data_IF_894465266014
#
_entry.id   IF_894465266014
#
_cell.length_a   1.000
_cell.length_b   1.000
_cell.length_c   1.000
_cell.angle_alpha   90.00
_cell.angle_beta   90.00
_cell.angle_gamma   90.00
#
_symmetry.space_group_name_H-M   'P 1'
#
loop_
_entity.id
_entity.type
_entity.pdbx_description
1 polymer ?
#
# COMPACT_ATOMS: atom_id res chain seq x y z
N UNK A 1 -14.37 23.63 18.95
CA UNK A 1 -13.61 23.23 17.82
C UNK A 1 -13.83 22.24 16.92
N UNK A 2 -14.99 22.62 15.84
CA UNK A 2 -16.16 21.41 15.56
C UNK A 2 -15.55 20.58 14.00
N UNK A 3 -15.10 19.99 13.92
CA UNK A 3 -14.78 19.56 12.50
C UNK A 3 -15.74 19.24 11.05
N UNK A 4 -15.87 20.28 10.48
CA UNK A 4 -16.87 20.40 9.26
C UNK A 4 -15.81 19.78 8.27
N UNK A 5 -16.63 18.02 8.40
CA UNK A 5 -16.97 17.56 7.08
C UNK A 5 -17.90 18.32 6.04
N UNK A 6 -17.49 18.39 5.45
CA UNK A 6 -18.20 18.93 4.13
C UNK A 6 -19.23 17.91 3.33
N UNK A 7 -20.08 17.85 3.30
CA UNK A 7 -20.40 16.47 2.43
C UNK A 7 -20.50 17.41 0.87
N UNK A 8 -19.67 16.52 0.26
CA UNK A 8 -19.28 16.57 -1.00
C UNK A 8 -20.71 15.81 -1.63
N UNK A 9 -21.13 17.04 -2.73
CA UNK A 9 -22.01 16.07 -3.92
C UNK A 9 -21.22 14.95 -4.56
N UNK A 10 -21.82 14.13 -4.78
CA UNK A 10 -21.48 12.53 -5.28
C UNK A 10 -21.48 13.29 -7.01
N UNK A 11 -21.43 14.03 -7.30
CA UNK A 11 -20.96 14.36 -8.74
C UNK A 11 -19.88 15.42 -8.73
N UNK A 12 -18.96 15.76 -8.08
CA UNK A 12 -17.99 16.04 -7.48
C UNK A 12 -16.58 15.04 -7.54
N UNK A 13 -17.55 14.12 -6.86
CA UNK A 13 -16.54 12.31 -5.99
C UNK A 13 -16.49 12.08 -8.05
N UNK A 14 -17.27 11.82 -8.87
CA UNK A 14 -16.97 11.12 -9.94
C UNK A 14 -16.35 11.99 -11.02
N UNK A 15 -16.43 13.31 -10.75
CA UNK A 15 -15.70 14.07 -11.74
C UNK A 15 -14.32 13.97 -11.22
N UNK A 16 -13.43 13.47 -9.76
CA UNK A 16 -12.35 13.59 -9.89
C UNK A 16 -11.83 12.16 -9.46
N UNK A 17 -12.21 11.29 -9.45
CA UNK A 17 -12.36 10.11 -9.14
C UNK A 17 -12.87 9.05 -10.20
N UNK A 18 -13.84 9.20 -10.81
CA UNK A 18 -14.40 8.09 -11.39
C UNK A 18 -15.35 7.35 -11.09
N UNK A 19 -16.28 6.94 -11.60
CA UNK A 19 -18.04 6.66 -11.15
C UNK A 19 -18.07 5.45 -10.28
N UNK A 20 -17.15 4.59 -10.60
CA UNK A 20 -16.48 3.29 -9.47
C UNK A 20 -16.14 3.90 -8.06
N UNK A 21 -15.41 5.00 -7.85
CA UNK A 21 -15.31 5.62 -6.88
C UNK A 21 -16.05 6.09 -6.27
N UNK A 22 -17.08 7.09 -6.61
CA UNK A 22 -18.20 7.74 -5.72
C UNK A 22 -19.16 6.51 -5.42
N UNK A 23 -19.46 5.39 -6.16
CA UNK A 23 -20.63 4.37 -6.11
C UNK A 23 -19.91 3.83 -4.87
N UNK A 24 -18.50 3.25 -4.68
CA UNK A 24 -17.88 2.69 -3.18
C UNK A 24 -18.30 3.74 -2.23
N UNK A 25 -17.94 5.17 -2.13
CA UNK A 25 -17.91 5.97 -1.35
C UNK A 25 -19.53 6.44 -0.75
N UNK A 26 -20.26 6.03 -1.82
CA UNK A 26 -22.01 6.14 -1.07
C UNK A 26 -22.06 4.72 -0.62
N UNK A 27 -21.86 3.35 -1.09
CA UNK A 27 -22.09 2.51 -0.24
C UNK A 27 -21.51 2.53 0.53
N UNK A 28 -20.49 3.11 1.34
CA UNK A 28 -19.85 2.61 2.73
C UNK A 28 -20.74 4.19 3.45
N UNK A 29 -21.52 5.29 2.80
CA UNK A 29 -22.26 5.78 3.56
C UNK A 29 -22.97 5.44 4.41
N UNK A 30 -23.81 4.59 2.99
CA UNK A 30 -25.09 3.51 3.57
C UNK A 30 -25.45 2.69 4.73
N UNK A 31 -24.09 2.19 4.60
CA UNK A 31 -23.74 0.79 5.54
C UNK A 31 -23.81 1.48 7.20
N UNK A 32 -23.28 3.12 7.31
CA UNK A 32 -23.36 3.73 8.08
C UNK A 32 -24.73 3.80 8.96
N UNK A 33 -25.66 3.60 8.18
CA UNK A 33 -26.79 3.79 8.59
C UNK A 33 -27.79 2.95 8.99
N UNK A 34 -27.78 1.57 9.07
CA UNK A 34 -27.82 0.41 9.89
C UNK A 34 -28.20 0.23 11.18
N UNK A 35 -29.49 0.37 11.78
CA UNK A 35 -29.35 0.05 13.09
C UNK A 35 -29.41 -1.57 12.98
N UNK A 36 -28.50 -2.28 14.19
CA UNK A 36 -28.03 -3.37 14.34
C UNK A 36 -29.04 -4.14 15.12
N UNK A 37 -29.75 -5.28 14.71
CA UNK A 37 -30.32 -6.57 15.64
C UNK A 37 -29.91 -7.47 15.83
N UNK A 38 -29.00 -7.87 16.34
CA UNK A 38 -28.59 -9.03 17.13
C UNK A 38 -27.18 -8.92 18.11
N UNK A 39 -26.99 -9.48 18.64
CA UNK A 39 -25.45 -9.52 19.47
C UNK A 39 -24.21 -10.35 18.89
N UNK A 40 -25.18 -11.13 17.35
CA UNK A 40 -24.50 -11.94 16.77
C UNK A 40 -23.59 -11.13 15.37
N UNK A 41 -24.71 -10.22 14.93
CA UNK A 41 -24.44 -9.57 13.45
C UNK A 41 -23.59 -8.11 14.26
N UNK A 42 -23.42 -8.21 15.61
CA UNK A 42 -22.53 -7.15 16.40
C UNK A 42 -20.81 -7.40 16.80
N UNK A 43 -20.62 -8.93 16.51
CA UNK A 43 -19.68 -9.96 16.46
C UNK A 43 -19.06 -9.66 14.98
N UNK A 44 -20.31 -10.26 14.39
CA UNK A 44 -19.94 -10.21 13.01
C UNK A 44 -19.43 -8.75 12.20
N UNK A 45 -19.82 -7.70 12.38
CA UNK A 45 -19.12 -6.46 12.36
C UNK A 45 -18.11 -5.99 13.02
N UNK A 46 -17.92 -6.65 13.94
CA UNK A 46 -16.55 -6.13 15.09
C UNK A 46 -15.49 -6.86 14.54
N UNK A 47 -15.55 -7.91 13.85
CA UNK A 47 -14.80 -9.12 13.09
C UNK A 47 -14.56 -8.42 12.29
N UNK A 48 -15.42 -8.00 11.25
CA UNK A 48 -14.91 -7.47 9.90
C UNK A 48 -14.36 -6.49 10.21
N UNK A 49 -14.80 -5.26 10.88
CA UNK A 49 -13.88 -4.10 11.26
C UNK A 49 -12.62 -4.20 11.24
N UNK A 50 -12.26 -5.57 12.03
CA UNK A 50 -10.99 -5.67 12.62
C UNK A 50 -10.34 -6.23 11.14
N UNK A 51 -10.78 -6.95 10.22
CA UNK A 51 -10.21 -7.63 9.06
C UNK A 51 -9.60 -6.67 7.92
N UNK A 52 -11.05 -5.72 8.29
CA UNK A 52 -10.98 -4.31 6.93
C UNK A 52 -9.78 -3.41 7.77
N UNK A 53 -9.29 -3.38 9.11
CA UNK A 53 -8.24 -2.75 9.74
C UNK A 53 -6.56 -3.36 9.53
N UNK A 54 -6.60 -4.79 9.21
CA UNK A 54 -5.69 -5.41 9.34
C UNK A 54 -5.09 -5.37 7.67
N UNK A 55 -6.15 -5.53 6.61
CA UNK A 55 -5.99 -5.70 5.15
C UNK A 55 -5.65 -3.47 4.99
N UNK A 56 -6.00 -2.55 6.04
CA UNK A 56 -5.60 -1.53 5.33
C UNK A 56 -4.14 -1.52 5.47
N UNK A 57 -3.65 -2.05 6.83
CA UNK A 57 -2.36 -2.10 6.87
C UNK A 57 -1.53 -2.38 6.27
N UNK A 58 -1.86 -4.05 5.51
CA UNK A 58 -1.17 -4.45 4.59
C UNK A 58 -1.24 -3.93 2.89
N UNK A 59 -2.18 -2.86 2.54
CA UNK A 59 -2.26 -2.49 1.73
C UNK A 59 -1.46 -1.36 1.60
N UNK A 60 -1.05 -0.39 2.58
CA UNK A 60 -0.01 0.29 2.94
C UNK A 60 1.66 -0.27 2.72
N UNK A 61 1.67 -1.29 3.10
CA UNK A 61 2.97 -2.19 2.93
C UNK A 61 3.08 -2.11 0.87
N UNK A 62 1.63 -3.22 0.77
CA UNK A 62 1.88 -3.47 -0.79
C UNK A 62 2.24 -2.43 -1.41
N UNK A 63 1.98 -0.99 -1.15
CA UNK A 63 2.02 0.64 -2.25
C UNK A 63 3.39 0.49 -1.76
N UNK A 64 3.82 0.34 -0.79
CA UNK A 64 5.41 0.52 -0.21
C UNK A 64 6.16 -0.03 -0.99
N UNK A 65 5.88 -1.63 -1.28
CA UNK A 65 6.82 -2.21 -2.28
C UNK A 65 7.07 -2.06 -3.57
N UNK A 66 5.91 -1.76 -3.88
CA UNK A 66 5.45 -0.87 -5.76
C UNK A 66 6.36 0.46 -5.51
N UNK A 67 6.19 1.06 -4.80
CA UNK A 67 6.99 2.06 -4.85
C UNK A 67 8.64 2.37 -4.96
N UNK A 68 8.69 0.97 -4.25
CA UNK A 68 10.15 0.69 -3.57
C UNK A 68 10.88 -0.08 -4.61
N UNK A 69 9.70 -0.90 -5.73
CA UNK A 69 10.43 -1.57 -6.64
C UNK A 69 10.36 -0.47 -7.95
N UNK A 70 9.54 0.44 -8.06
CA UNK A 70 9.75 1.60 -8.96
C UNK A 70 11.22 2.54 -8.63
N UNK A 71 11.11 2.62 -7.61
CA UNK A 71 12.43 3.43 -7.00
C UNK A 71 13.93 2.50 -7.52
N UNK A 72 13.86 1.24 -7.37
CA UNK A 72 14.84 0.75 -7.81
C UNK A 72 14.96 0.13 -9.05
N UNK A 73 13.96 0.68 -9.52
CA UNK A 73 14.01 0.19 -11.24
C UNK A 73 15.09 1.77 -12.31
N UNK A 74 14.47 3.05 -11.20
CA UNK A 74 14.78 4.10 -11.41
C UNK A 74 16.12 4.70 -10.68
N UNK A 75 16.73 4.09 -9.96
CA UNK A 75 17.79 4.65 -8.93
C UNK A 75 19.67 5.00 -9.61
N UNK A 76 19.18 4.33 -11.02
CA UNK A 76 20.95 5.16 -11.78
C UNK A 76 20.91 6.41 -11.87
N UNK A 77 19.82 7.36 -11.61
CA UNK A 77 19.73 9.15 -11.77
C UNK A 77 20.74 9.40 -10.11
N UNK A 78 20.52 8.66 -9.51
CA UNK A 78 20.82 8.82 -7.93
C UNK A 78 21.98 8.75 -7.73
N UNK A 79 22.79 9.94 -6.92
CA UNK A 79 24.24 9.92 -6.36
C UNK A 79 24.47 8.70 -5.54
N UNK A 80 25.97 7.98 -6.08
CA UNK A 80 26.47 6.27 -5.41
C UNK A 80 26.14 6.53 -4.17
N UNK A 81 26.50 7.64 -3.39
CA UNK A 81 26.18 7.54 -1.68
C UNK A 81 24.52 6.71 -1.60
N UNK A 82 23.61 7.69 -1.98
CA UNK A 82 21.99 7.31 -1.34
C UNK A 82 21.85 6.40 -2.25
N UNK A 83 22.30 5.96 -3.55
CA UNK A 83 22.45 4.31 -4.27
C UNK A 83 22.66 3.49 -3.31
N UNK A 84 23.75 3.65 -2.51
CA UNK A 84 23.65 2.57 -1.76
C UNK A 84 23.14 2.62 -0.86
N UNK A 85 22.71 3.45 -0.12
CA UNK A 85 22.00 3.25 1.25
C UNK A 85 20.51 3.17 0.76
N UNK A 86 19.64 3.30 -0.26
CA UNK A 86 18.39 2.71 -0.87
C UNK A 86 18.62 1.21 -1.18
N UNK A 87 19.67 1.20 -1.68
CA UNK A 87 20.18 -0.64 -2.06
C UNK A 87 20.21 -1.14 -0.75
N UNK A 88 21.03 -0.95 0.28
CA UNK A 88 21.20 -1.66 1.90
C UNK A 88 19.67 -1.36 2.06
N UNK A 89 19.06 -0.75 2.35
CA UNK A 89 17.44 -0.59 2.55
C UNK A 89 16.75 -1.26 2.06
N UNK A 90 16.47 -1.23 0.92
CA UNK A 90 16.32 -2.59 -0.02
C UNK A 90 16.16 -3.85 -0.01
N UNK A 91 17.26 -4.43 0.32
CA UNK A 91 17.65 -5.63 1.08
C UNK A 91 17.88 -6.37 1.93
N UNK A 92 18.05 -5.01 2.89
CA UNK A 92 17.73 -5.66 4.91
C UNK A 92 16.40 -5.46 5.26
N UNK A 93 15.52 -4.80 4.60
CA UNK A 93 14.35 -4.33 4.95
C UNK A 93 12.87 -4.72 3.65
N UNK A 94 12.72 -4.47 2.91
CA UNK A 94 11.62 -4.34 1.66
C UNK A 94 11.69 -5.81 1.21
N UNK A 95 13.18 -6.73 1.24
CA UNK A 95 13.24 -7.72 0.35
C UNK A 95 12.33 -8.95 1.42
N UNK A 96 13.02 -9.14 2.61
CA UNK A 96 12.29 -9.68 3.61
C UNK A 96 10.94 -9.68 4.21
N UNK A 97 10.80 -8.72 4.08
CA UNK A 97 9.21 -7.80 3.93
C UNK A 97 7.83 -8.67 2.86
N UNK A 98 8.60 -8.65 2.08
CA UNK A 98 8.10 -9.20 0.43
C UNK A 98 7.81 -10.94 0.44
N UNK A 99 9.12 -11.83 0.98
CA UNK A 99 9.70 -12.89 1.98
C UNK A 99 8.10 -13.37 2.32
N UNK A 100 8.16 -12.47 3.25
CA UNK A 100 6.81 -12.85 4.39
C UNK A 100 5.83 -12.51 4.27
N UNK A 101 5.48 -12.10 3.49
CA UNK A 101 4.06 -11.57 2.49
C UNK A 101 3.51 -12.31 1.68
N UNK A 102 4.48 -13.69 1.31
CA UNK A 102 4.71 -14.70 0.33
C UNK A 102 4.94 -14.21 -1.47
N UNK A 103 5.20 -12.79 -1.98
CA UNK A 103 5.29 -12.55 -2.44
C UNK A 103 7.05 -12.38 -3.25
N UNK A 104 7.05 -13.87 -3.85
CA UNK A 104 8.02 -14.16 -4.20
C UNK A 104 9.21 -13.21 -5.37
N UNK A 105 8.13 -13.60 -6.32
CA UNK A 105 8.59 -12.39 -7.37
C UNK A 105 9.32 -11.52 -7.25
N UNK A 106 8.73 -10.40 -6.63
CA UNK A 106 8.81 -9.03 -5.65
C UNK A 106 9.98 -9.05 -5.12
N UNK A 107 9.90 -9.92 -4.26
CA UNK A 107 11.30 -10.54 -3.59
C UNK A 107 12.20 -10.47 -4.00
N UNK A 108 12.67 -11.28 -4.97
CA UNK A 108 13.77 -11.45 -6.26
C UNK A 108 14.06 -10.63 -6.78
N UNK A 109 13.04 -9.96 -7.66
CA UNK A 109 13.29 -8.18 -8.31
C UNK A 109 14.12 -7.07 -7.49
N UNK A 110 13.16 -7.02 -6.01
CA UNK A 110 14.24 -5.88 -5.53
C UNK A 110 15.19 -6.67 -4.62
N UNK A 111 16.01 -7.98 -4.60
CA UNK A 111 17.15 -8.50 -4.61
C UNK A 111 17.80 -8.16 -5.27
N UNK A 112 17.34 -8.65 -6.95
CA UNK A 112 18.33 -8.29 -7.80
C UNK A 112 18.84 -6.68 -7.88
N UNK A 113 17.77 -5.84 -8.29
CA UNK A 113 17.98 -4.43 -8.30
C UNK A 113 18.89 -4.19 -7.42
N UNK A 114 18.66 -4.70 -6.11
CA UNK A 114 19.50 -4.34 -4.93
C UNK A 114 20.61 -4.52 -5.03
N UNK A 115 21.01 -5.74 -5.28
CA UNK A 115 22.67 -6.24 -5.44
C UNK A 115 23.25 -5.31 -6.88
N UNK A 116 22.39 -5.31 -7.38
CA UNK A 116 22.78 -3.92 -8.76
C UNK A 116 23.36 -2.89 -8.52
N UNK A 117 22.71 -2.43 -8.03
CA UNK A 117 22.46 -1.00 -6.95
C UNK A 117 24.05 -0.82 -6.37
N UNK A 118 24.26 -1.69 -5.10
CA UNK A 118 25.19 -1.78 -4.38
C UNK A 118 26.72 -2.60 -4.47
N UNK A 119 26.42 -3.41 -6.07
CA UNK A 119 27.35 -3.90 -6.51
C UNK A 119 27.96 -3.56 -8.08
N UNK A 120 27.91 -2.34 -8.45
CA UNK A 120 27.89 -2.21 -10.05
C UNK A 120 28.76 -2.70 -11.04
N UNK A 121 30.18 -3.38 -10.10
CA UNK A 121 31.25 -3.99 -11.04
C UNK A 121 31.03 -5.33 -11.22
N UNK A 122 30.35 -6.04 -10.08
CA UNK A 122 30.62 -7.42 -9.39
C UNK A 122 29.26 -7.92 -10.10
N UNK A 123 28.18 -7.14 -10.87
CA UNK A 123 26.83 -7.69 -11.27
C UNK A 123 27.24 -7.33 -12.86
N UNK A 124 28.33 -7.01 -12.97
CA UNK A 124 28.68 -6.92 -15.02
C UNK A 124 29.52 -7.99 -15.52
N UNK A 125 30.28 -8.73 -14.98
CA UNK A 125 30.62 -10.16 -14.92
C UNK A 125 30.08 -11.30 -15.25
#
# INVERSE_FOLDING_TARGET
MSSRTTPTPKDQLAARFGADVAELVDGVTKLDAIQFKSREEAQAESFRKMLLAMVRDLRVILVKLADRTHNMRTIQSMPPHRRRAIARETLEIYAPIAERLGLYSLKLELEELGFRALYPRRYRV
#
